data_IF_570633260797
#
_entry.id   IF_570633260797
#
_cell.length_a   1.000
_cell.length_b   1.000
_cell.length_c   1.000
_cell.angle_alpha   90.00
_cell.angle_beta   90.00
_cell.angle_gamma   90.00
#
_symmetry.space_group_name_H-M   'P 1'
#
loop_
_entity.id
_entity.type
_entity.pdbx_description
1 polymer ?
#
# COMPACT_ATOMS: atom_id res chain seq x y z
N UNK A 1 37.31 1.24 -7.05
CA UNK A 1 37.09 -0.01 -6.50
C UNK A 1 35.53 -0.35 -5.63
N UNK A 2 34.64 -1.28 -6.51
CA UNK A 2 33.17 -1.45 -5.91
C UNK A 2 32.55 -0.40 -5.01
N UNK A 3 31.76 0.45 -6.16
CA UNK A 3 30.52 0.81 -6.07
C UNK A 3 29.53 -0.10 -6.22
N UNK A 4 29.19 -1.39 -6.58
CA UNK A 4 28.44 -2.42 -6.80
C UNK A 4 28.38 -2.88 -5.36
N UNK A 5 29.12 -3.15 -4.82
CA UNK A 5 29.47 -4.05 -3.19
C UNK A 5 28.87 -2.91 -2.37
N UNK A 6 29.47 -1.95 -2.55
CA UNK A 6 28.79 -0.38 -1.57
C UNK A 6 27.45 -0.03 -1.59
N UNK A 7 26.79 -0.52 -2.78
CA UNK A 7 25.49 -0.17 -3.35
C UNK A 7 24.57 -1.77 -2.63
N UNK A 8 25.24 -2.91 -3.03
CA UNK A 8 24.79 -3.81 -2.48
C UNK A 8 24.47 -3.57 -0.92
N UNK A 9 25.35 -3.77 -0.33
CA UNK A 9 25.89 -3.37 1.44
C UNK A 9 24.78 -2.13 1.94
N UNK A 10 24.58 -1.02 1.24
CA UNK A 10 23.33 -0.11 1.42
C UNK A 10 22.07 -0.79 1.24
N UNK A 11 21.96 -1.53 0.00
CA UNK A 11 20.52 -2.13 -0.09
C UNK A 11 19.98 -3.31 1.36
N UNK A 12 21.34 -4.36 1.74
CA UNK A 12 21.03 -4.90 2.68
C UNK A 12 20.81 -4.23 3.81
N UNK A 13 21.44 -3.31 4.17
CA UNK A 13 21.33 -2.74 5.35
C UNK A 13 20.02 -1.85 5.28
N UNK A 14 19.63 -1.15 4.24
CA UNK A 14 17.89 -1.09 4.50
C UNK A 14 16.85 -1.57 4.34
N UNK A 15 17.17 -2.79 3.32
CA UNK A 15 16.08 -4.09 3.74
C UNK A 15 16.03 -4.27 5.47
N UNK A 16 16.95 -4.84 5.88
CA UNK A 16 17.22 -4.98 7.58
C UNK A 16 16.68 -4.55 8.43
N UNK A 17 16.87 -3.40 8.09
CA UNK A 17 16.52 -2.01 8.70
C UNK A 17 14.87 -1.95 9.01
N UNK A 18 14.64 -1.87 7.43
CA UNK A 18 13.12 -1.27 7.64
C UNK A 18 12.48 -2.87 8.05
N UNK A 19 12.67 -4.02 7.76
CA UNK A 19 12.12 -5.08 8.35
C UNK A 19 12.16 -5.40 10.23
N UNK A 20 13.22 -4.70 10.49
CA UNK A 20 13.32 -4.73 11.98
C UNK A 20 11.94 -3.27 12.14
N UNK A 21 11.84 -2.49 11.66
CA UNK A 21 10.84 -1.63 12.22
C UNK A 21 9.44 -1.80 12.03
N UNK A 22 8.94 -2.84 11.01
CA UNK A 22 7.74 -3.43 10.64
C UNK A 22 7.87 -4.55 11.87
N UNK A 23 8.76 -5.36 11.93
CA UNK A 23 9.01 -6.10 13.61
C UNK A 23 8.49 -5.28 14.92
N UNK A 24 9.18 -4.32 14.68
CA UNK A 24 8.81 -3.57 16.15
C UNK A 24 7.73 -3.01 16.20
N UNK A 25 6.71 -2.50 14.87
CA UNK A 25 5.80 -2.17 15.08
C UNK A 25 4.96 -3.38 15.10
N UNK A 26 4.60 -4.81 14.70
CA UNK A 26 3.79 -5.83 14.66
C UNK A 26 4.22 -6.31 16.38
N UNK A 27 5.08 -6.01 17.09
CA UNK A 27 5.57 -6.71 18.40
C UNK A 27 4.56 -5.47 19.16
N UNK A 28 5.02 -4.14 18.70
CA UNK A 28 3.72 -2.88 19.81
C UNK A 28 3.49 -2.22 19.32
N UNK A 29 2.28 -2.56 18.87
CA UNK A 29 1.55 -1.62 17.74
C UNK A 29 1.20 -0.37 18.74
N UNK A 30 0.98 0.86 17.95
CA UNK A 30 0.62 1.98 18.49
C UNK A 30 -1.11 2.07 18.65
N UNK A 31 -1.53 2.13 19.61
CA UNK A 31 -3.47 2.19 20.17
C UNK A 31 -3.33 3.61 19.04
N UNK A 32 -4.78 3.28 18.25
CA UNK A 32 -5.18 4.34 17.32
C UNK A 32 -4.51 4.56 16.11
N UNK A 33 -3.49 3.64 15.90
CA UNK A 33 -2.82 3.64 14.54
C UNK A 33 -3.44 2.67 13.87
N UNK A 34 -3.99 2.48 12.65
CA UNK A 34 -4.42 2.59 11.27
C UNK A 34 -3.14 1.63 10.67
N UNK A 35 -2.85 0.61 10.52
CA UNK A 35 -1.53 0.41 9.52
C UNK A 35 -2.25 -0.22 8.17
N UNK A 36 -1.84 -0.07 7.32
CA UNK A 36 -2.82 -0.49 5.96
C UNK A 36 -1.30 -0.82 5.26
N UNK A 37 -1.07 -2.43 4.94
CA UNK A 37 -0.09 -2.75 3.99
C UNK A 37 -0.50 -2.81 2.81
N UNK A 38 0.24 -2.41 2.41
CA UNK A 38 -0.35 -2.66 0.50
C UNK A 38 1.06 -3.21 -0.57
N UNK A 39 0.01 -3.81 -0.88
CA UNK A 39 0.77 -5.13 -1.77
C UNK A 39 0.97 -4.60 -3.60
N UNK A 40 1.63 -4.90 -4.19
CA UNK A 40 2.24 -4.48 -5.85
C UNK A 40 0.59 -4.44 -5.85
N UNK A 41 0.21 -3.85 -7.05
CA UNK A 41 -1.15 -3.64 -7.95
C UNK A 41 -0.52 -4.49 -9.16
N UNK A 42 -1.35 -5.50 -8.94
CA UNK A 42 -1.04 -6.69 -10.66
C UNK A 42 -1.92 -6.47 -11.63
N UNK A 43 -2.03 -6.03 -12.49
CA UNK A 43 -2.35 -6.10 -13.95
C UNK A 43 -2.39 -7.34 -14.52
N UNK A 44 -3.54 -7.72 -14.68
CA UNK A 44 -3.86 -9.20 -15.23
C UNK A 44 -4.35 -9.07 -16.73
N UNK A 45 -3.68 -10.20 -17.53
CA UNK A 45 -4.50 -10.19 -18.74
C UNK A 45 -4.83 -11.61 -19.31
N UNK A 46 -5.33 -12.12 -20.49
CA UNK A 46 -5.98 -12.56 -20.98
C UNK A 46 -5.27 -13.65 -20.74
N UNK A 47 -5.52 -15.19 -20.66
CA UNK A 47 -4.45 -16.31 -20.45
C UNK A 47 -3.98 -17.05 -22.01
N UNK A 48 -3.08 -17.61 -22.01
CA UNK A 48 -2.33 -17.89 -23.22
C UNK A 48 -3.34 -18.63 -24.25
N UNK A 49 -4.34 -19.30 -23.52
CA UNK A 49 -5.65 -19.90 -24.58
C UNK A 49 -6.18 -19.11 -25.39
N UNK A 50 -6.32 -17.85 -25.22
CA UNK A 50 -7.07 -16.65 -25.92
C UNK A 50 -6.12 -16.59 -27.13
N UNK A 51 -6.65 -16.61 -28.64
CA UNK A 51 -6.18 -16.26 -29.45
C UNK A 51 -5.21 -15.31 -29.44
N UNK A 52 -4.45 -14.95 -30.62
CA UNK A 52 -3.68 -13.68 -30.96
C UNK A 52 -4.74 -12.50 -30.88
N UNK A 53 -5.53 -12.77 -31.70
CA UNK A 53 -6.95 -12.35 -32.57
C UNK A 53 -7.91 -11.77 -31.07
N UNK A 54 -8.21 -12.51 -30.45
CA UNK A 54 -8.86 -12.39 -28.58
C UNK A 54 -8.25 -11.69 -27.63
N UNK A 55 -6.89 -11.55 -27.73
CA UNK A 55 -6.13 -10.81 -27.27
C UNK A 55 -6.04 -9.53 -27.56
N UNK A 56 -5.27 -9.35 -29.06
CA UNK A 56 -5.87 -7.91 -29.66
C UNK A 56 -6.38 -7.41 -29.53
N UNK A 57 -8.13 -7.78 -29.52
CA UNK A 57 -9.56 -7.50 -29.40
C UNK A 57 -9.63 -7.03 -28.05
N UNK A 58 -9.53 -7.82 -27.09
CA UNK A 58 -9.65 -7.98 -25.76
C UNK A 58 -8.31 -6.56 -24.69
N UNK A 59 -8.01 -5.91 -25.33
CA UNK A 59 -7.05 -4.90 -24.80
C UNK A 59 -7.04 -4.86 -23.27
N UNK A 60 -8.64 -5.40 -22.48
CA UNK A 60 -8.65 -5.04 -21.24
C UNK A 60 -7.75 -5.51 -20.40
N UNK A 61 -7.24 -4.84 -19.37
CA UNK A 61 -6.71 -5.49 -18.43
C UNK A 61 -7.01 -4.61 -16.66
N UNK A 62 -7.01 -6.11 -15.92
CA UNK A 62 -8.26 -5.98 -14.88
C UNK A 62 -6.76 -5.66 -13.67
N UNK A 63 -7.53 -4.51 -12.77
CA UNK A 63 -5.87 -4.00 -11.68
C UNK A 63 -6.87 -4.86 -10.88
N UNK A 64 -5.65 -5.55 -10.28
CA UNK A 64 -5.82 -6.13 -8.45
C UNK A 64 -4.91 -5.54 -7.56
N UNK A 65 -5.67 -4.97 -6.69
CA UNK A 65 -4.73 -4.32 -5.81
C UNK A 65 -5.31 -5.05 -4.41
N UNK A 66 -4.43 -5.18 -3.23
CA UNK A 66 -4.64 -6.26 -1.69
C UNK A 66 -4.05 -5.88 -0.80
N UNK A 67 -4.87 -5.19 -0.01
CA UNK A 67 -4.39 -4.38 1.01
C UNK A 67 -5.01 -5.06 2.34
N UNK A 68 -3.65 -5.72 3.46
CA UNK A 68 -4.27 -5.92 5.04
C UNK A 68 -3.96 -4.71 5.42
N UNK A 69 -5.21 -4.14 6.23
CA UNK A 69 -5.26 -3.31 7.36
C UNK A 69 -5.08 -4.43 8.47
N UNK A 70 -4.42 -3.43 9.66
CA UNK A 70 -4.58 -3.84 10.99
C UNK A 70 -4.21 -2.51 11.97
N UNK A 71 -4.99 -2.43 12.96
CA UNK A 71 -5.45 -1.48 14.05
C UNK A 71 -5.65 -2.29 15.06
N UNK A 72 -5.50 -1.37 16.61
CA UNK A 72 -5.70 -2.03 17.61
C UNK A 72 -6.44 0.02 18.07
N UNK A 73 -7.90 -0.13 18.94
CA UNK A 73 -8.47 1.06 19.17
C UNK A 73 -7.86 0.99 20.76
N UNK A 74 -8.28 2.67 20.45
CA UNK A 74 -7.55 3.28 21.88
C UNK A 74 -8.39 2.86 23.13
N UNK A 75 -7.52 1.94 23.82
CA UNK A 75 -7.83 1.39 25.22
C UNK A 75 -8.84 0.52 25.39
N UNK A 76 -8.21 -0.35 23.82
CA UNK A 76 -8.39 -2.09 23.49
C UNK A 76 -6.76 -2.60 23.71
N UNK A 77 -7.39 -3.79 24.39
CA UNK A 77 -6.02 -4.81 24.53
C UNK A 77 -5.83 -5.92 22.64
N UNK A 78 -6.93 -5.85 22.03
CA UNK A 78 -7.18 -6.68 20.73
C UNK A 78 -6.69 -5.84 19.70
N UNK A 79 -6.04 -6.77 18.91
CA UNK A 79 -5.96 -6.04 17.54
C UNK A 79 -6.74 -6.85 16.41
N UNK A 80 -7.84 -5.49 15.85
CA UNK A 80 -8.46 -6.17 14.44
C UNK A 80 -7.56 -5.88 13.67
N UNK A 81 -7.55 -6.75 12.45
CA UNK A 81 -6.91 -7.36 11.13
C UNK A 81 -8.16 -7.81 10.09
N UNK A 82 -8.31 -6.99 8.98
CA UNK A 82 -8.98 -6.98 7.71
C UNK A 82 -7.91 -7.49 6.38
N UNK A 83 -8.59 -7.80 5.52
CA UNK A 83 -8.09 -7.64 4.32
C UNK A 83 -9.06 -7.50 2.91
N UNK A 84 -8.73 -6.09 2.07
CA UNK A 84 -9.44 -5.81 1.38
C UNK A 84 -8.98 -6.01 -0.37
N UNK A 85 -10.05 -6.75 -0.79
CA UNK A 85 -9.06 -6.69 -2.15
C UNK A 85 -9.76 -5.91 -3.31
N UNK A 86 -9.59 -5.26 -3.98
CA UNK A 86 -9.92 -3.81 -5.06
C UNK A 86 -9.73 -4.75 -6.62
N UNK A 87 -10.68 -4.09 -6.70
CA UNK A 87 -10.89 -4.87 -8.80
C UNK A 87 -11.33 -3.89 -9.10
N UNK A 88 -10.56 -3.32 -10.08
CA UNK A 88 -10.53 -2.39 -11.18
C UNK A 88 -10.25 -2.21 -13.01
N UNK A 89 -10.12 -1.36 -13.24
CA UNK A 89 -9.63 -1.10 -14.71
C UNK A 89 -8.22 -0.65 -14.62
N UNK A 90 -7.48 -1.93 -15.27
CA UNK A 90 -6.01 -1.98 -15.50
C UNK A 90 -5.43 -1.14 -16.57
N UNK A 91 -6.03 -0.31 -17.17
CA UNK A 91 -5.49 0.29 -17.90
C UNK A 91 -4.61 1.59 -17.52
N UNK A 92 -3.85 1.96 -17.61
CA UNK A 92 -2.37 2.76 -17.49
C UNK A 92 -2.92 4.01 -16.81
N UNK A 93 -4.28 4.58 -17.76
CA UNK A 93 -4.43 6.01 -17.64
C UNK A 93 -5.23 5.97 -15.89
N UNK A 94 -6.17 5.02 -15.38
CA UNK A 94 -6.77 4.55 -14.56
C UNK A 94 -6.49 4.31 -13.38
N UNK A 95 -4.91 3.29 -13.29
CA UNK A 95 -4.90 2.60 -12.35
C UNK A 95 -4.33 3.41 -11.32
N UNK A 96 -3.84 4.39 -11.46
CA UNK A 96 -3.50 5.49 -10.48
C UNK A 96 -4.52 5.74 -9.31
N UNK A 97 -5.80 6.18 -10.37
CA UNK A 97 -7.22 6.57 -9.79
C UNK A 97 -7.59 5.52 -9.03
N UNK A 98 -8.09 4.30 -9.58
CA UNK A 98 -8.25 2.68 -8.62
C UNK A 98 -7.04 2.83 -7.47
N UNK A 99 -6.04 3.36 -7.45
CA UNK A 99 -5.45 2.61 -6.08
C UNK A 99 -5.47 3.55 -5.11
N UNK A 100 -5.90 5.11 -5.71
CA UNK A 100 -6.36 6.31 -4.55
C UNK A 100 -7.43 6.04 -4.01
N UNK A 101 -8.74 5.39 -4.95
CA UNK A 101 -9.59 4.78 -4.58
C UNK A 101 -10.04 4.14 -3.67
N UNK A 102 -8.94 2.97 -3.73
CA UNK A 102 -8.96 1.34 -2.95
C UNK A 102 -8.47 2.50 -1.72
N UNK A 103 -7.25 2.85 -1.74
CA UNK A 103 -6.79 3.74 -0.26
C UNK A 103 -7.88 4.33 0.37
N UNK A 104 -8.43 5.33 -0.25
CA UNK A 104 -9.38 6.06 0.23
C UNK A 104 -10.83 5.66 0.91
N UNK A 105 -11.15 4.20 0.28
CA UNK A 105 -12.47 3.07 0.89
C UNK A 105 -11.97 2.53 2.08
N UNK A 106 -10.85 1.74 2.11
CA UNK A 106 -9.88 1.56 3.10
C UNK A 106 -9.67 2.55 4.12
N UNK A 107 -9.18 3.53 4.01
CA UNK A 107 -8.64 4.57 5.63
C UNK A 107 -10.57 5.22 5.48
N UNK A 108 -11.73 5.34 4.78
CA UNK A 108 -13.18 5.33 5.29
C UNK A 108 -13.97 4.41 5.94
N UNK A 109 -13.69 3.23 5.43
CA UNK A 109 -14.30 2.07 6.36
C UNK A 109 -13.64 1.77 7.60
N UNK A 110 -12.26 1.87 7.53
CA UNK A 110 -11.40 1.89 8.97
C UNK A 110 -12.00 3.11 9.97
N UNK A 111 -12.18 3.92 9.69
CA UNK A 111 -13.07 4.95 10.24
C UNK A 111 -14.10 4.74 10.66
N UNK A 112 -15.34 4.13 10.02
CA UNK A 112 -16.33 4.01 10.16
C UNK A 112 -16.69 2.61 11.38
N UNK A 113 -15.52 1.49 11.61
CA UNK A 113 -15.11 0.86 12.27
C UNK A 113 -14.72 1.17 13.83
N UNK A 114 -14.44 2.62 13.77
CA UNK A 114 -14.27 3.23 14.68
C UNK A 114 -12.73 2.88 15.54
N UNK A 115 -12.00 3.92 16.43
CA UNK A 115 -10.98 3.95 17.49
C UNK A 115 -9.40 3.86 16.36
N UNK A 116 -9.65 4.76 15.34
CA UNK A 116 -8.91 5.07 14.51
C UNK A 116 -8.39 6.60 14.62
N UNK A 117 -7.31 7.23 15.29
CA UNK A 117 -6.09 8.31 15.03
C UNK A 117 -5.45 8.91 14.20
N UNK A 118 -4.90 7.67 13.49
CA UNK A 118 -3.58 8.20 12.16
C UNK A 118 -3.53 7.32 11.85
N UNK A 119 -3.03 7.05 10.46
CA UNK A 119 -2.24 6.35 9.39
C UNK A 119 -1.41 5.80 9.20
N UNK A 120 -1.10 4.90 9.08
CA UNK A 120 -0.02 4.59 8.51
C UNK A 120 0.40 3.39 7.13
N UNK A 121 0.74 4.24 6.19
CA UNK A 121 0.68 3.09 4.95
C UNK A 121 2.01 2.25 5.31
N UNK A 122 2.09 1.16 4.34
CA UNK A 122 3.01 0.54 4.56
C UNK A 122 3.22 0.11 2.81
N UNK A 123 4.13 0.04 2.11
CA UNK A 123 3.74 0.12 0.74
C UNK A 123 5.47 -0.71 0.08
N UNK A 124 5.52 -1.63 -0.95
CA UNK A 124 6.86 -2.04 -1.62
C UNK A 124 7.33 -0.33 -2.43
N UNK A 125 8.35 0.09 -2.83
CA UNK A 125 8.85 1.27 -3.60
C UNK A 125 8.72 1.28 -5.06
N UNK A 126 7.07 1.11 -5.57
CA UNK A 126 6.82 0.64 -6.74
C UNK A 126 6.99 2.17 -7.16
N UNK A 127 7.87 2.84 -7.87
CA UNK A 127 8.12 4.03 -8.39
C UNK A 127 7.07 4.26 -9.21
N UNK A 128 6.09 3.22 -9.91
CA UNK A 128 5.35 4.48 -10.92
C UNK A 128 3.56 4.32 -9.68
N UNK A 129 3.50 3.55 -9.05
CA UNK A 129 2.49 3.68 -7.85
C UNK A 129 1.97 4.29 -7.39
N UNK A 130 3.55 3.90 -6.20
CA UNK A 130 3.28 4.74 -4.86
C UNK A 130 4.33 5.80 -4.75
N UNK A 131 5.56 5.80 -5.05
CA UNK A 131 6.80 6.60 -4.74
C UNK A 131 6.85 7.32 -5.65
N UNK A 132 6.01 8.23 -5.99
CA UNK A 132 5.68 9.29 -7.04
C UNK A 132 4.88 10.59 -6.48
N UNK A 133 5.14 11.57 -7.00
CA UNK A 133 4.49 12.98 -6.86
C UNK A 133 2.96 12.96 -6.37
N UNK A 134 2.35 12.35 -6.83
CA UNK A 134 1.01 12.18 -6.63
C UNK A 134 0.39 10.88 -5.49
N UNK A 135 1.41 10.27 -5.08
CA UNK A 135 1.24 10.08 -3.81
C UNK A 135 1.58 10.75 -2.80
N UNK A 136 2.57 11.41 -2.91
CA UNK A 136 2.80 12.78 -1.66
C UNK A 136 2.05 13.73 -2.20
N UNK A 137 1.40 14.19 -3.01
CA UNK A 137 0.35 15.04 -2.54
C UNK A 137 -0.90 14.37 -2.34
N UNK A 138 -1.10 13.37 -2.28
CA UNK A 138 -2.55 13.09 -1.48
C UNK A 138 -2.11 12.92 -0.29
N UNK A 139 -0.87 12.50 0.16
CA UNK A 139 -0.29 12.09 1.64
C UNK A 139 -0.64 13.73 2.07
N UNK A 140 0.36 14.66 1.16
CA UNK A 140 0.11 16.12 2.28
C UNK A 140 -1.36 16.62 2.50
N UNK A 141 -2.36 15.99 1.48
CA UNK A 141 -3.79 16.43 1.99
C UNK A 141 -5.01 15.49 2.82
N UNK A 142 -3.85 14.84 3.21
CA UNK A 142 -4.95 13.59 3.91
C UNK A 142 -5.38 13.96 5.08
N UNK A 143 -5.09 14.81 6.06
CA UNK A 143 -5.49 15.59 7.19
C UNK A 143 -6.59 16.47 6.67
N UNK A 144 -6.52 17.08 5.33
CA UNK A 144 -7.57 17.96 5.12
C UNK A 144 -8.73 16.76 4.46
N UNK A 145 -8.75 15.58 4.04
CA UNK A 145 -9.68 14.85 3.35
C UNK A 145 -9.90 13.64 4.85
N UNK A 146 -9.25 13.88 5.77
CA UNK A 146 -10.28 12.22 6.93
C UNK A 146 -10.17 13.06 7.93
N UNK A 147 -9.40 14.04 8.59
CA UNK A 147 -9.11 14.78 9.87
C UNK A 147 -8.32 13.77 10.26
N UNK A 148 -7.12 12.86 9.64
CA UNK A 148 -6.56 12.01 10.46
C UNK A 148 -4.86 12.26 9.91
N UNK A 149 -4.03 12.41 10.79
CA UNK A 149 -2.60 12.40 10.39
C UNK A 149 -2.24 11.55 9.58
N UNK A 150 -1.48 11.36 8.67
CA UNK A 150 -0.77 10.03 7.84
C UNK A 150 0.64 9.56 7.50
N UNK A 151 1.80 8.51 7.77
CA UNK A 151 3.08 8.60 7.83
C UNK A 151 2.81 7.85 6.63
N UNK A 152 3.54 7.48 5.68
CA UNK A 152 4.10 6.55 4.46
C UNK A 152 5.54 6.16 4.48
N UNK A 153 5.52 4.61 4.35
CA UNK A 153 6.74 4.00 4.80
C UNK A 153 7.19 2.83 3.38
N UNK A 154 8.06 3.23 2.55
CA UNK A 154 8.16 2.13 1.76
C UNK A 154 9.39 1.26 2.17
N UNK A 155 9.32 -0.21 1.40
CA UNK A 155 10.06 -1.12 1.48
C UNK A 155 11.03 -1.30 0.61
N UNK A 156 12.61 -1.74 0.90
CA UNK A 156 13.03 -1.82 -0.16
C UNK A 156 12.39 -3.03 -1.27
N UNK A 157 12.75 -2.81 -2.36
CA UNK A 157 11.78 -4.25 -3.44
C UNK A 157 12.36 -5.20 -3.26
N UNK A 158 11.53 -6.44 -3.37
CA UNK A 158 11.75 -7.91 -3.03
C UNK A 158 12.35 -8.32 -1.90
N UNK A 159 11.73 -7.47 -0.66
CA UNK A 159 12.51 -7.72 0.92
C UNK A 159 11.30 -7.04 1.57
N UNK A 160 10.34 -6.27 1.07
CA UNK A 160 9.13 -6.44 1.65
C UNK A 160 8.07 -7.86 1.68
N UNK A 161 8.50 -8.45 2.79
CA UNK A 161 7.39 -9.43 3.42
C UNK A 161 5.97 -8.51 3.85
N UNK A 162 4.75 -8.79 3.27
CA UNK A 162 3.81 -8.07 3.55
C UNK A 162 2.67 -8.70 4.36
N UNK A 163 1.92 -8.23 5.22
CA UNK A 163 1.21 -8.99 5.79
C UNK A 163 -0.17 -9.45 4.58
N UNK A 164 0.28 -8.72 3.57
CA UNK A 164 -0.24 -9.29 2.22
C UNK A 164 0.03 -10.44 1.43
N UNK A 165 1.17 -10.65 1.54
CA UNK A 165 1.80 -11.74 0.60
C UNK A 165 1.25 -13.24 0.71
N UNK A 166 0.56 -13.64 1.71
CA UNK A 166 -0.23 -14.99 1.74
C UNK A 166 -1.57 -15.40 1.11
N UNK A 167 -2.35 -14.09 1.49
CA UNK A 167 -4.03 -14.16 0.59
C UNK A 167 -3.92 -13.44 -0.23
N UNK A 168 -2.92 -12.39 -0.58
CA UNK A 168 -2.84 -12.01 -1.94
C UNK A 168 -2.76 -12.56 -2.86
N UNK A 169 -1.55 -13.65 -2.91
CA UNK A 169 -1.00 -14.74 -3.42
C UNK A 169 -1.93 -15.87 -3.98
N UNK A 170 -2.69 -16.08 -2.93
CA UNK A 170 -4.08 -16.84 -2.84
C UNK A 170 -5.01 -16.80 -3.91
N UNK A 171 -5.70 -15.69 -3.90
CA UNK A 171 -6.34 -14.76 -4.46
C UNK A 171 -5.92 -14.43 -6.20
N UNK A 172 -4.54 -13.79 -6.17
CA UNK A 172 -3.49 -13.77 -7.62
C UNK A 172 -3.81 -15.54 -8.19
N UNK A 173 -3.85 -16.60 -7.36
CA UNK A 173 -3.22 -17.77 -8.08
C UNK A 173 -5.18 -17.61 -8.61
N UNK A 174 -5.82 -17.13 -7.65
CA UNK A 174 -7.12 -17.87 -8.00
C UNK A 174 -7.41 -17.37 -9.38
N UNK A 175 -7.99 -15.55 -9.38
CA UNK A 175 -8.12 -15.14 -10.54
C UNK A 175 -6.99 -15.75 -12.10
N UNK A 176 -6.09 -16.11 -11.94
CA UNK A 176 -5.07 -16.18 -12.90
C UNK A 176 -5.30 -17.50 -13.38
N UNK A 177 -5.92 -18.53 -12.77
CA UNK A 177 -6.15 -19.84 -12.88
C UNK A 177 -7.41 -19.70 -13.59
N UNK A 178 -8.29 -18.98 -13.20
CA UNK A 178 -9.79 -18.94 -13.85
C UNK A 178 -10.01 -18.26 -15.31
N UNK A 179 -8.93 -16.97 -15.45
CA UNK A 179 -8.71 -16.32 -16.41
C UNK A 179 -8.09 -17.27 -17.73
N UNK A 180 -7.35 -18.15 -17.17
CA UNK A 180 -7.08 -19.50 -18.12
C UNK A 180 -7.83 -20.38 -18.81
N UNK A 181 -8.89 -20.56 -18.17
CA UNK A 181 -10.35 -21.13 -18.46
C UNK A 181 -11.28 -20.34 -19.51
N UNK A 182 -11.03 -18.78 -19.71
CA UNK A 182 -12.05 -18.04 -20.02
C UNK A 182 -11.44 -17.51 -21.55
N UNK A 183 -12.45 -17.59 -22.11
CA UNK A 183 -12.20 -17.12 -24.12
C UNK A 183 -11.88 -15.16 -24.04
N UNK A 184 -12.60 -14.84 -23.17
CA UNK A 184 -12.97 -13.49 -23.13
C UNK A 184 -12.05 -12.59 -21.67
N UNK A 185 -11.64 -11.40 -21.57
CA UNK A 185 -11.64 -10.94 -19.87
C UNK A 185 -13.04 -10.89 -19.69
N UNK A 186 -12.56 -10.78 -17.99
CA UNK A 186 -13.60 -10.61 -17.47
C UNK A 186 -14.08 -8.75 -17.15
N UNK A 187 -14.79 -8.62 -16.41
CA UNK A 187 -15.06 -7.19 -16.17
C UNK A 187 -15.14 -7.75 -14.54
N UNK A 188 -14.65 -6.40 -13.96
CA UNK A 188 -13.93 -6.53 -12.39
C UNK A 188 -15.44 -7.09 -11.63
N UNK A 189 -16.57 -6.68 -12.16
CA UNK A 189 -17.61 -7.48 -11.15
C UNK A 189 -17.44 -8.68 -11.51
N UNK A 190 -17.55 -9.31 -12.59
CA UNK A 190 -17.38 -10.84 -12.46
C UNK A 190 -16.35 -11.23 -11.75
N UNK A 191 -14.73 -10.73 -11.51
CA UNK A 191 -13.79 -11.39 -10.46
C UNK A 191 -14.45 -10.95 -9.30
N UNK A 192 -14.95 -9.85 -8.47
CA UNK A 192 -15.59 -9.67 -7.97
C UNK A 192 -16.76 -11.01 -7.07
N UNK A 193 -17.58 -11.26 -8.23
CA UNK A 193 -18.45 -12.13 -7.63
C UNK A 193 -18.21 -13.66 -7.68
N UNK A 194 -17.25 -13.80 -8.86
CA UNK A 194 -16.41 -15.51 -8.74
C UNK A 194 -15.30 -15.61 -7.32
N UNK A 195 -14.74 -14.33 -7.02
CA UNK A 195 -14.28 -14.56 -5.57
C UNK A 195 -15.32 -14.76 -4.59
N UNK A 196 -16.22 -13.94 -4.60
CA UNK A 196 -17.38 -14.04 -3.52
C UNK A 196 -17.81 -15.53 -3.25
N UNK A 197 -18.13 -15.84 -4.80
CA UNK A 197 -18.63 -18.15 -4.62
C UNK A 197 -17.62 -18.30 -4.62
N UNK A 198 -16.40 -18.85 -4.92
CA UNK A 198 -15.57 -19.64 -4.29
C UNK A 198 -14.42 -19.30 -2.98
N UNK A 199 -14.69 -18.34 -2.34
CA UNK A 199 -14.16 -17.75 -1.04
C UNK A 199 -15.15 -17.82 0.13
N UNK A 200 -16.34 -17.77 -0.30
CA UNK A 200 -18.39 -17.14 0.53
C UNK A 200 -17.44 -16.57 1.43
N UNK A 201 -16.96 -15.36 1.75
CA UNK A 201 -16.12 -14.39 2.30
C UNK A 201 -15.50 -15.18 3.70
N UNK A 202 -14.82 -15.94 3.83
CA UNK A 202 -14.37 -17.03 4.23
C UNK A 202 -13.03 -17.05 3.66
N UNK A 203 -11.49 -17.30 5.17
CA UNK A 203 -10.15 -17.32 4.19
C UNK A 203 -10.22 -18.77 3.52
N UNK A 204 -9.40 -18.58 2.64
CA UNK A 204 -8.72 -19.20 1.58
C UNK A 204 -8.52 -20.22 2.52
N UNK A 205 -8.69 -21.71 2.54
CA UNK A 205 -8.23 -22.38 3.94
C UNK A 205 -6.84 -22.62 3.70
N UNK A 206 -5.55 -22.76 4.62
CA UNK A 206 -4.61 -23.01 4.83
C UNK A 206 -3.66 -21.99 5.77
N UNK A 207 -2.70 -22.23 5.39
CA UNK A 207 -1.74 -21.61 7.22
C UNK A 207 -1.85 -20.01 7.42
N UNK A 208 -2.90 -19.13 6.43
CA UNK A 208 -3.07 -17.70 6.85
C UNK A 208 -4.13 -16.86 7.05
N UNK A 209 -4.91 -17.96 8.26
CA UNK A 209 -5.83 -18.18 9.04
C UNK A 209 -6.00 -16.71 9.92
N UNK A 210 -4.71 -15.29 9.79
CA UNK A 210 -4.89 -14.21 10.75
C UNK A 210 -5.59 -13.47 10.09
N UNK A 211 -6.55 -13.44 9.13
CA UNK A 211 -7.66 -12.22 8.89
C UNK A 211 -8.90 -12.97 9.46
N UNK A 212 -9.86 -12.12 9.97
CA UNK A 212 -11.21 -12.35 10.21
C UNK A 212 -12.14 -12.15 9.50
N UNK A 213 -12.05 -10.65 8.35
CA UNK A 213 -13.42 -10.69 7.24
C UNK A 213 -12.30 -10.27 5.90
N UNK A 214 -13.15 -10.55 4.98
CA UNK A 214 -12.62 -9.86 4.05
C UNK A 214 -13.72 -9.00 2.82
N UNK A 215 -12.95 -8.22 2.22
CA UNK A 215 -13.91 -7.27 1.10
C UNK A 215 -13.24 -7.67 -0.19
N UNK A 216 -13.93 -8.19 -0.85
CA UNK A 216 -14.01 -7.46 -2.40
C UNK A 216 -14.60 -6.49 -2.82
N UNK A 217 -13.94 -5.45 -3.58
CA UNK A 217 -14.97 -4.25 -4.27
C UNK A 217 -14.54 -3.76 -5.54
N UNK A 218 -15.12 -3.51 -6.30
CA UNK A 218 -15.49 -3.17 -7.69
C UNK A 218 -14.94 -1.94 -7.51
N UNK A 219 -14.00 -1.29 -8.50
CA UNK A 219 -13.85 0.21 -8.49
C UNK A 219 -13.30 0.54 -10.07
N UNK A 220 -14.85 2.06 -9.92
CA UNK A 220 -14.72 2.08 -11.41
C UNK A 220 -13.41 3.27 -11.68
N UNK A 221 -12.75 3.60 -11.10
CA UNK A 221 -11.32 4.10 -11.62
C UNK A 221 -11.35 5.48 -12.13
N UNK A 222 -12.02 6.04 -11.28
CA UNK A 222 -11.97 7.58 -11.13
C UNK A 222 -10.60 8.38 -11.92
N UNK A 223 -10.42 9.34 -12.48
CA UNK A 223 -9.61 10.26 -13.25
C UNK A 223 -9.05 10.24 -12.03
N UNK A 224 -7.21 10.22 -11.80
CA UNK A 224 -6.76 10.18 -10.40
C UNK A 224 -6.41 11.68 -10.01
N UNK A 225 -6.95 12.49 -8.69
CA UNK A 225 -7.24 13.72 -8.36
C UNK A 225 -6.20 14.15 -8.37
N UNK A 226 -4.64 13.75 -8.40
CA UNK A 226 -3.71 13.90 -7.91
C UNK A 226 -2.29 13.78 -9.29
N UNK A 227 -3.00 13.76 -10.36
CA UNK A 227 -2.22 13.69 -11.28
C UNK A 227 -0.98 14.78 -11.66
N UNK A 228 -1.76 16.28 -11.10
CA UNK A 228 -0.93 17.40 -11.29
C UNK A 228 -0.44 17.63 -10.39
N UNK A 229 0.79 16.61 -10.29
CA UNK A 229 2.07 17.02 -9.30
C UNK A 229 3.04 16.98 -10.07
N UNK A 230 4.17 17.94 -9.74
CA UNK A 230 5.61 18.00 -10.43
C UNK A 230 6.66 16.72 -9.44
N UNK A 231 7.75 16.57 -10.11
CA UNK A 231 7.98 15.54 -10.11
C UNK A 231 8.98 16.10 -8.41
N UNK A 232 9.03 15.30 -7.53
CA UNK A 232 9.85 15.44 -6.41
C UNK A 232 11.16 15.11 -6.29
N UNK A 233 12.05 16.52 -6.35
CA UNK A 233 13.48 15.35 -5.83
C UNK A 233 13.99 14.93 -4.78
N UNK A 234 14.75 13.82 -5.15
CA UNK A 234 15.03 12.74 -4.44
C UNK A 234 14.21 11.93 -3.24
N UNK A 235 12.78 12.07 -4.23
CA UNK A 235 12.07 11.05 -3.92
C UNK A 235 12.28 9.38 -3.61
N UNK A 236 13.70 9.14 -4.55
CA UNK A 236 13.63 8.07 -4.43
C UNK A 236 15.05 7.79 -3.68
N UNK A 237 14.65 8.65 -2.54
CA UNK A 237 16.30 8.48 -1.35
C UNK A 237 15.61 8.50 -0.13
N UNK A 238 14.28 8.45 0.35
CA UNK A 238 13.16 8.56 1.47
C UNK A 238 12.41 7.28 1.60
N UNK A 239 12.49 6.76 2.34
CA UNK A 239 11.63 5.70 3.15
C UNK A 239 11.12 6.08 3.84
N UNK A 240 10.67 7.02 4.69
CA UNK A 240 9.63 7.33 5.45
C UNK A 240 8.93 8.38 5.33
N UNK A 241 7.46 8.93 4.88
CA UNK A 241 7.38 10.35 4.33
C UNK A 241 5.97 10.42 5.74
N UNK A 242 5.65 11.67 6.12
CA UNK A 242 4.44 12.34 6.73
C UNK A 242 3.86 13.90 6.38
N UNK A 243 2.56 13.53 6.34
CA UNK A 243 1.62 14.63 6.35
C UNK A 243 2.17 15.81 7.85
N UNK A 244 1.96 17.06 7.49
CA UNK A 244 2.26 17.87 8.26
C UNK A 244 0.74 18.92 8.66
N UNK A 245 -0.35 18.38 8.37
CA UNK A 245 -1.53 19.25 8.81
C UNK A 245 -1.49 20.72 7.35
N UNK A 246 -0.44 20.84 6.65
CA UNK A 246 -0.24 22.01 5.76
C UNK A 246 -0.52 21.50 4.52
N UNK A 247 -1.29 21.72 3.98
CA UNK A 247 -1.67 21.63 2.16
C UNK A 247 -0.41 21.28 1.54
N UNK A 248 -0.31 20.44 0.25
CA UNK A 248 1.15 20.39 -0.39
C UNK A 248 2.47 20.47 0.69
N UNK A 249 2.25 20.36 1.85
CA UNK A 249 3.78 19.93 2.77
C UNK A 249 3.32 18.54 3.51
N UNK A 250 4.68 18.04 3.11
CA UNK A 250 5.00 16.55 3.43
C UNK A 250 6.59 17.00 4.41
N UNK A 251 6.89 16.03 5.31
CA UNK A 251 8.21 16.04 5.76
C UNK A 251 8.70 14.39 5.26
N UNK A 252 9.95 14.22 4.94
CA UNK A 252 10.67 13.10 4.90
C UNK A 252 12.18 12.71 4.89
N UNK A 253 12.44 11.24 5.38
CA UNK A 253 13.44 11.26 6.01
C UNK A 253 13.94 9.74 5.36
N UNK A 254 15.03 9.74 5.74
CA UNK A 254 16.11 8.76 4.63
C UNK A 254 15.57 7.00 5.26
N UNK A 255 15.58 6.74 6.36
CA UNK A 255 15.07 5.67 6.59
C UNK A 255 13.68 6.02 8.18
N UNK A 256 13.02 4.25 8.31
CA UNK A 256 11.75 4.99 9.14
C UNK A 256 12.61 4.62 10.54
N UNK A 257 12.14 5.03 11.66
CA UNK A 257 12.16 4.56 12.91
C UNK A 257 10.92 4.73 14.32
N UNK A 258 10.56 3.65 14.73
CA UNK A 258 9.61 3.63 15.32
C UNK A 258 9.80 3.28 17.20
N UNK A 259 10.97 3.35 17.50
CA UNK A 259 11.44 2.97 18.66
C UNK A 259 10.73 4.33 19.91
N UNK A 260 10.92 3.93 21.00
CA UNK A 260 9.69 4.89 22.16
C UNK A 260 9.79 6.14 21.71
N UNK A 261 11.06 6.58 21.87
CA UNK A 261 11.18 8.35 21.19
C UNK A 261 10.53 8.97 19.85
N UNK A 262 10.89 8.01 19.16
CA UNK A 262 10.55 8.60 17.65
C UNK A 262 9.14 8.64 17.71
N UNK A 263 7.96 7.34 18.34
CA UNK A 263 6.62 7.45 18.40
C UNK A 263 6.03 8.43 19.52
N UNK A 264 6.82 8.57 20.42
CA UNK A 264 6.78 10.01 21.18
C UNK A 264 6.72 11.46 20.43
N UNK A 265 7.37 11.55 19.04
CA UNK A 265 7.99 12.39 18.52
C UNK A 265 8.86 13.26 19.00
N UNK A 266 9.75 12.78 19.80
CA UNK A 266 10.97 13.00 20.34
C UNK A 266 12.29 13.00 19.50
N UNK A 267 12.33 13.21 17.96
CA UNK A 267 13.20 12.47 17.60
C UNK A 267 14.60 13.27 17.51
N UNK A 268 15.21 14.13 17.82
CA UNK A 268 16.27 14.59 18.47
C UNK A 268 17.24 13.78 19.32
N UNK A 269 16.41 13.04 20.56
CA UNK A 269 16.97 11.89 20.90
C UNK A 269 16.81 10.40 20.87
N UNK A 270 16.31 10.44 19.37
CA UNK A 270 16.58 9.18 18.80
C UNK A 270 17.90 8.79 18.85
N UNK A 271 17.72 7.33 19.37
CA UNK A 271 19.23 6.82 19.51
C UNK A 271 19.65 6.41 18.19
N UNK A 272 19.00 6.28 17.41
CA UNK A 272 19.17 6.01 15.98
C UNK A 272 19.32 7.20 14.61
N UNK A 273 19.57 8.56 15.25
CA UNK A 273 18.95 9.63 14.67
C UNK A 273 20.64 9.81 13.61
N UNK A 274 21.60 8.55 13.39
CA UNK A 274 22.68 8.95 12.46
C UNK A 274 22.18 7.95 11.43
N UNK A 275 21.66 6.72 11.25
CA UNK A 275 20.97 6.19 10.60
C UNK A 275 19.49 6.92 9.55
N UNK A 276 18.66 7.24 10.36
CA UNK A 276 17.50 7.64 10.40
C UNK A 276 17.28 8.94 9.29
N UNK A 277 18.40 9.58 9.18
CA UNK A 277 18.31 10.71 8.83
C UNK A 277 17.17 11.67 9.51
N UNK A 278 17.56 13.15 9.35
CA UNK A 278 16.42 14.23 10.22
C UNK A 278 15.18 14.74 8.84
N UNK A 279 14.18 14.63 9.73
CA UNK A 279 12.96 14.99 8.94
C UNK A 279 13.70 16.56 8.14
N UNK A 280 13.33 16.34 6.75
CA UNK A 280 13.09 17.48 5.94
C UNK A 280 11.53 17.91 5.58
N UNK A 281 11.50 19.34 5.18
CA UNK A 281 10.13 19.83 4.90
C UNK A 281 10.45 19.84 3.13
N UNK A 282 9.44 19.01 2.51
CA UNK A 282 9.06 19.35 1.24
C UNK A 282 7.88 19.83 0.55
N UNK A 283 7.95 20.83 -0.20
CA UNK A 283 6.50 21.24 -0.50
C UNK A 283 6.54 20.38 -2.01
N UNK A 284 5.05 19.92 -2.37
CA UNK A 284 4.48 19.04 -2.62
C UNK A 284 3.81 20.15 -4.22
N UNK A 285 4.57 20.38 -5.17
CA UNK A 285 3.82 21.37 -6.36
C UNK A 285 2.76 20.62 -7.10
N UNK A 286 2.03 21.72 -7.53
CA UNK A 286 1.25 21.29 -8.66
C UNK A 286 1.53 21.35 -9.70
N UNK A 287 1.41 20.42 -10.65
CA UNK A 287 1.41 20.81 -12.21
C UNK A 287 0.39 21.90 -12.43
#
# INVERSE_FOLDING_TARGET
MNSGLEDLLRHHFRASWINKMIEHLRARPNQGQLQIHIDFPERQELGARATVAQQEYHKRKILLLVLALTWTCVGEATQKSHCCCYIGDGSLDKSQGVIEEAIQDAVTWAMRKGGVAQVLYLSDRARREFSNASIMMWLSNHEKKFGLGAEWMFTEPDHGKSDCDGLGAGIKTMLYEWFGTLERMPTPHECVQFLWDHTKGVPIRGKYAKYKEYRFQVLEGKKPTTHAAETIKGITKSFHWKSIGKPNHVMARTLPCFCDLCKAKRFDACKNKGYVGSWQPIEVKRK
#
